data_IF_019081593947
#
_entry.id   IF_019081593947
#
_cell.length_a   1.000
_cell.length_b   1.000
_cell.length_c   1.000
_cell.angle_alpha   90.00
_cell.angle_beta   90.00
_cell.angle_gamma   90.00
#
_symmetry.space_group_name_H-M   'P 1'
#
loop_
_entity.id
_entity.type
_entity.pdbx_description
1 polymer ?
#
# COMPACT_ATOMS: atom_id res chain seq x y z
N UNK A 1 32.97 66.26 16.47
CA UNK A 1 34.18 64.42 16.80
C UNK A 1 32.91 63.35 16.31
N UNK A 2 33.35 62.51 15.91
CA UNK A 2 32.40 61.21 16.03
C UNK A 2 32.33 60.05 17.11
N UNK A 3 31.32 59.88 17.09
CA UNK A 3 30.66 58.39 18.07
C UNK A 3 31.24 57.55 17.53
N UNK A 4 31.88 56.51 18.19
CA UNK A 4 32.68 55.11 17.74
C UNK A 4 31.84 53.90 18.31
N UNK A 5 31.34 53.20 17.60
CA UNK A 5 30.19 52.26 18.05
C UNK A 5 30.79 51.32 17.91
N UNK A 6 30.42 50.13 19.67
CA UNK A 6 30.55 49.02 19.98
C UNK A 6 30.85 48.45 19.08
N UNK A 7 31.99 47.60 18.68
CA UNK A 7 32.00 46.40 17.68
C UNK A 7 31.98 45.24 19.19
N UNK A 8 31.34 44.34 19.41
CA UNK A 8 31.25 43.27 20.41
C UNK A 8 31.67 41.79 18.97
N UNK A 9 32.76 41.76 19.80
CA UNK A 9 33.34 40.09 19.29
C UNK A 9 32.54 39.42 19.49
N UNK A 10 32.29 37.99 18.56
CA UNK A 10 31.31 36.89 19.01
C UNK A 10 32.62 36.22 19.69
N UNK A 11 31.82 35.64 20.65
CA UNK A 11 32.06 34.60 21.93
C UNK A 11 32.17 33.40 21.08
N UNK A 12 32.87 32.54 21.45
CA UNK A 12 33.46 31.17 20.87
C UNK A 12 32.50 30.08 21.35
N UNK A 13 31.89 29.38 20.95
CA UNK A 13 30.66 28.27 21.97
C UNK A 13 31.62 27.06 22.52
N UNK A 14 32.67 27.01 22.32
CA UNK A 14 33.83 25.79 22.38
C UNK A 14 35.22 26.34 23.36
N UNK A 15 34.55 26.26 24.90
CA UNK A 15 35.92 26.54 25.25
C UNK A 15 36.96 25.06 24.86
N UNK A 16 38.11 25.28 24.40
CA UNK A 16 38.96 24.82 24.10
C UNK A 16 39.86 24.06 24.97
N UNK A 17 39.39 23.32 26.25
CA UNK A 17 39.67 22.55 26.88
C UNK A 17 39.19 21.04 26.76
N UNK A 18 40.13 20.33 27.03
CA UNK A 18 40.43 18.64 26.50
C UNK A 18 39.39 17.97 27.32
N UNK A 19 38.72 18.63 28.42
CA UNK A 19 36.98 18.01 28.70
C UNK A 19 36.41 18.10 27.84
N UNK A 20 35.99 19.28 27.54
CA UNK A 20 35.03 19.43 26.60
C UNK A 20 34.92 19.14 25.34
N UNK A 21 36.04 18.66 24.41
CA UNK A 21 36.07 18.03 23.61
C UNK A 21 35.90 16.49 23.84
N UNK A 22 36.55 15.74 24.37
CA UNK A 22 36.56 14.56 25.14
C UNK A 22 34.13 14.52 24.94
N UNK A 23 33.69 15.54 26.12
CA UNK A 23 32.14 15.32 26.35
C UNK A 23 31.75 15.44 24.73
N UNK A 24 32.23 16.62 23.66
CA UNK A 24 31.64 16.31 22.33
C UNK A 24 31.11 15.25 21.68
N UNK A 25 32.81 14.82 21.70
CA UNK A 25 32.87 13.10 21.26
C UNK A 25 32.14 11.85 21.56
N UNK A 26 31.63 12.21 23.31
CA UNK A 26 30.90 10.97 23.28
C UNK A 26 29.04 11.71 23.22
N UNK A 27 29.15 12.90 22.88
CA UNK A 27 27.63 13.10 22.56
C UNK A 27 27.48 12.40 20.93
N UNK A 28 28.63 12.90 20.37
CA UNK A 28 28.62 12.84 18.96
C UNK A 28 28.30 11.05 18.57
N UNK A 29 29.40 10.42 19.48
CA UNK A 29 28.78 9.02 19.33
C UNK A 29 27.75 8.31 19.59
N UNK A 30 27.69 8.93 20.78
CA UNK A 30 25.87 8.84 21.68
C UNK A 30 24.77 8.73 20.88
N UNK A 31 24.75 10.13 19.64
CA UNK A 31 24.02 10.55 18.70
C UNK A 31 24.26 9.69 17.60
N UNK A 32 24.98 9.06 16.85
CA UNK A 32 25.62 8.50 16.21
C UNK A 32 25.01 6.68 16.07
N UNK A 33 25.04 5.92 17.90
CA UNK A 33 24.43 5.26 17.81
C UNK A 33 23.21 4.74 17.39
N UNK A 34 22.32 6.08 18.15
CA UNK A 34 20.81 6.09 18.18
C UNK A 34 20.37 6.11 17.10
N UNK A 35 20.87 6.79 15.86
CA UNK A 35 20.65 6.72 15.12
C UNK A 35 20.41 5.77 14.02
N UNK A 36 22.05 5.34 13.98
CA UNK A 36 22.74 3.80 13.76
C UNK A 36 21.64 2.26 14.02
N UNK A 37 21.09 2.64 15.26
CA UNK A 37 19.80 1.49 15.84
C UNK A 37 18.47 1.78 15.17
N UNK A 38 17.84 2.82 14.69
CA UNK A 38 16.94 3.44 14.81
C UNK A 38 17.30 3.64 12.98
N UNK A 39 18.26 3.45 12.30
CA UNK A 39 18.49 3.18 11.10
C UNK A 39 18.20 1.37 10.24
N UNK A 40 18.84 0.89 11.62
CA UNK A 40 18.63 -0.59 11.31
C UNK A 40 16.94 -1.39 11.49
N UNK A 41 16.35 -0.43 11.96
CA UNK A 41 15.17 -1.29 11.98
C UNK A 41 14.04 -0.05 10.90
N UNK A 42 14.49 0.53 10.23
CA UNK A 42 13.98 1.53 9.24
C UNK A 42 13.96 1.16 7.74
N UNK A 43 13.65 -0.36 7.10
CA UNK A 43 13.63 -1.10 6.32
C UNK A 43 12.55 -1.24 5.75
N UNK A 44 11.16 -0.60 6.29
CA UNK A 44 9.83 -0.88 5.49
C UNK A 44 9.19 0.65 6.01
N UNK A 45 9.53 1.27 6.09
CA UNK A 45 8.85 2.89 5.79
C UNK A 45 9.66 4.19 4.54
N UNK A 46 9.69 3.49 3.39
CA UNK A 46 10.00 4.21 2.35
C UNK A 46 9.01 5.74 2.67
N UNK A 47 10.00 6.48 3.19
CA UNK A 47 9.52 8.00 3.14
C UNK A 47 9.29 8.68 1.90
N UNK A 48 7.85 8.38 1.16
CA UNK A 48 7.59 8.80 -0.12
C UNK A 48 7.70 10.41 0.02
N UNK A 49 8.40 11.12 -1.07
CA UNK A 49 9.16 12.47 -1.09
C UNK A 49 7.72 12.67 -1.73
N UNK A 50 7.63 13.95 -1.90
CA UNK A 50 6.40 14.69 -2.39
C UNK A 50 6.69 14.59 -4.01
N UNK A 51 5.75 13.55 -4.65
CA UNK A 51 5.90 13.78 -5.72
C UNK A 51 5.56 12.03 -6.17
N UNK A 52 5.59 10.99 -5.08
CA UNK A 52 5.44 9.67 -5.56
C UNK A 52 4.29 9.44 -6.13
N UNK A 53 4.22 8.77 -6.91
CA UNK A 53 2.34 8.50 -7.66
C UNK A 53 2.02 7.51 -6.83
N UNK A 54 0.85 7.25 -6.09
CA UNK A 54 0.47 6.56 -5.04
C UNK A 54 0.53 5.23 -5.51
N UNK A 55 0.77 4.21 -4.76
CA UNK A 55 0.63 2.57 -4.86
C UNK A 55 -0.75 2.32 -5.75
N UNK A 56 -0.65 1.22 -6.71
CA UNK A 56 -2.11 1.14 -7.49
C UNK A 56 -2.08 -0.56 -6.73
N UNK A 57 -3.63 -1.33 -6.58
CA UNK A 57 -3.81 -2.61 -5.93
C UNK A 57 -5.07 -2.63 -6.66
N UNK A 58 -4.71 -4.16 -7.18
CA UNK A 58 -5.94 -4.76 -7.51
C UNK A 58 -6.17 -6.00 -6.07
N UNK A 59 -7.59 -5.72 -6.27
CA UNK A 59 -8.30 -6.90 -5.37
C UNK A 59 -8.94 -7.90 -6.03
N UNK A 60 -9.17 -9.64 -6.59
CA UNK A 60 -9.37 -9.92 -7.07
C UNK A 60 -10.19 -10.84 -6.05
N UNK A 61 -11.39 -10.95 -6.47
CA UNK A 61 -12.57 -11.76 -5.97
C UNK A 61 -12.67 -13.13 -6.42
N UNK A 62 -12.79 -13.71 -5.70
CA UNK A 62 -12.71 -15.65 -6.04
C UNK A 62 -14.03 -15.86 -5.91
N UNK A 63 -14.38 -16.77 -6.91
CA UNK A 63 -15.80 -17.53 -6.87
C UNK A 63 -16.46 -17.75 -5.36
N UNK A 64 -17.53 -17.96 -4.75
CA UNK A 64 -18.39 -18.61 -3.69
C UNK A 64 -19.43 -19.41 -4.47
N UNK A 65 -19.01 -20.99 -4.25
CA UNK A 65 -20.14 -22.00 -4.62
C UNK A 65 -21.54 -21.82 -3.58
N UNK A 66 -21.34 -20.88 -2.88
CA UNK A 66 -22.42 -20.75 -1.53
C UNK A 66 -23.45 -19.78 -2.11
N UNK A 67 -24.11 -19.93 -2.33
CA UNK A 67 -25.48 -19.13 -2.93
C UNK A 67 -25.76 -18.00 -1.57
N UNK A 68 -25.39 -16.64 -1.54
CA UNK A 68 -26.14 -15.98 -0.54
C UNK A 68 -27.67 -16.29 -0.13
N UNK A 69 -27.54 -16.80 1.48
CA UNK A 69 -28.95 -16.57 1.72
C UNK A 69 -30.15 -15.07 1.56
N UNK A 70 -29.49 -14.47 1.67
CA UNK A 70 -30.06 -13.26 1.13
C UNK A 70 -29.36 -12.54 0.07
N UNK A 71 -29.75 -12.63 -1.49
CA UNK A 71 -28.67 -12.48 -2.50
C UNK A 71 -28.87 -10.89 -2.68
N UNK A 72 -30.21 -10.07 -2.39
CA UNK A 72 -30.91 -8.67 -2.56
C UNK A 72 -29.94 -8.11 -1.30
N UNK A 73 -29.27 -8.70 -0.29
CA UNK A 73 -29.14 -7.95 1.23
C UNK A 73 -27.13 -7.94 0.47
N UNK A 74 -26.70 -9.21 0.09
CA UNK A 74 -25.68 -9.27 -0.62
C UNK A 74 -25.20 -8.30 -1.45
N UNK A 75 -26.22 -7.85 -2.45
CA UNK A 75 -25.96 -7.12 -3.30
C UNK A 75 -26.14 -5.11 -3.19
N UNK A 76 -26.92 -5.53 -1.96
CA UNK A 76 -26.97 -3.87 -1.48
C UNK A 76 -25.52 -3.57 -0.76
N UNK A 77 -25.14 -4.39 0.00
CA UNK A 77 -23.69 -4.43 0.69
C UNK A 77 -22.45 -3.81 0.01
N UNK A 78 -22.91 -4.88 -1.29
CA UNK A 78 -21.59 -4.73 -2.11
C UNK A 78 -21.48 -2.86 -2.68
N UNK A 79 -23.02 -2.84 -3.33
CA UNK A 79 -23.31 -1.12 -4.28
C UNK A 79 -23.00 -0.39 -2.64
N UNK A 80 -23.19 -0.56 -1.72
CA UNK A 80 -22.47 0.63 -0.90
C UNK A 80 -21.00 0.77 -0.64
N UNK A 81 -20.36 -0.34 -0.47
CA UNK A 81 -19.09 -0.62 -0.46
C UNK A 81 -18.28 0.15 -2.08
N UNK A 82 -19.10 -0.87 -2.89
CA UNK A 82 -18.35 -0.09 -4.30
C UNK A 82 -18.40 1.48 -3.94
N UNK A 83 -19.11 1.94 -4.02
CA UNK A 83 -19.99 3.62 -3.97
C UNK A 83 -18.63 4.51 -2.92
N UNK A 84 -18.32 3.88 -1.71
CA UNK A 84 -17.77 4.46 -0.75
C UNK A 84 -16.31 4.52 -1.68
N UNK A 85 -15.50 3.48 -1.96
CA UNK A 85 -14.50 3.36 -2.99
C UNK A 85 -14.85 4.40 -4.34
N UNK A 86 -15.51 4.26 -4.82
CA UNK A 86 -15.82 5.55 -5.98
C UNK A 86 -15.44 6.68 -5.78
N UNK A 87 -16.06 7.49 -4.29
CA UNK A 87 -15.73 9.02 -4.04
C UNK A 87 -14.05 9.04 -3.86
N UNK A 88 -13.50 8.13 -3.22
CA UNK A 88 -12.05 8.21 -2.71
C UNK A 88 -10.65 8.01 -3.36
N UNK A 89 -10.84 6.93 -3.97
CA UNK A 89 -9.90 5.87 -4.35
C UNK A 89 -9.83 4.83 -5.53
N UNK A 90 -10.70 4.98 -5.86
CA UNK A 90 -11.16 3.80 -6.90
C UNK A 90 -11.15 4.47 -8.64
N UNK A 91 -10.12 3.25 -9.51
CA UNK A 91 -9.43 3.27 -10.96
C UNK A 91 -10.72 2.21 -11.41
N UNK A 92 -10.80 0.84 -10.96
CA UNK A 92 -12.16 0.14 -11.83
C UNK A 92 -12.67 -0.91 -10.96
N UNK A 93 -13.90 -1.91 -11.85
CA UNK A 93 -13.64 -2.72 -11.10
C UNK A 93 -15.13 -3.32 -11.93
N UNK A 94 -15.07 -4.64 -12.08
CA UNK A 94 -16.66 -5.07 -12.25
C UNK A 94 -16.39 -6.68 -12.43
N UNK A 95 -17.79 -7.56 -12.46
CA UNK A 95 -18.15 -8.45 -12.40
C UNK A 95 -17.96 -9.89 -13.68
N UNK A 96 -17.03 -10.80 -13.18
CA UNK A 96 -16.81 -11.35 -14.50
C UNK A 96 -17.60 -12.51 -14.67
N UNK A 97 -17.82 -12.80 -16.08
CA UNK A 97 -18.31 -13.96 -16.72
C UNK A 97 -17.83 -15.30 -16.00
N UNK A 98 -18.66 -16.39 -15.81
CA UNK A 98 -18.28 -17.51 -15.59
C UNK A 98 -18.10 -18.32 -16.42
N UNK A 99 -18.20 -17.74 -17.89
CA UNK A 99 -17.38 -18.09 -19.27
C UNK A 99 -15.75 -18.03 -19.37
N UNK A 100 -14.78 -18.34 -19.74
CA UNK A 100 -13.94 -18.07 -20.60
C UNK A 100 -13.17 -18.71 -21.43
N UNK A 101 -12.18 -17.89 -21.68
CA UNK A 101 -11.33 -19.06 -22.79
C UNK A 101 -10.01 -18.77 -22.48
N UNK A 102 -9.29 -20.11 -22.51
CA UNK A 102 -7.82 -20.73 -21.76
C UNK A 102 -6.93 -20.15 -22.94
N UNK A 103 -6.33 -19.48 -23.00
CA UNK A 103 -5.40 -19.15 -24.40
C UNK A 103 -4.02 -19.76 -24.14
N UNK A 104 -3.21 -20.47 -24.81
CA UNK A 104 -2.22 -20.74 -25.07
C UNK A 104 -1.23 -20.75 -26.32
N UNK A 105 0.25 -20.85 -26.63
CA UNK A 105 0.82 -20.69 -27.30
C UNK A 105 1.70 -22.05 -27.37
N UNK A 106 2.15 -23.22 -27.54
CA UNK A 106 3.02 -23.65 -27.38
C UNK A 106 3.45 -23.54 -28.63
N UNK A 107 4.89 -23.50 -29.11
CA UNK A 107 5.43 -22.76 -30.73
C UNK A 107 4.85 -21.61 -30.89
N UNK A 108 4.41 -22.02 -32.41
CA UNK A 108 3.78 -21.26 -33.34
C UNK A 108 2.39 -21.28 -33.79
N UNK A 109 1.36 -22.07 -32.54
CA UNK A 109 0.59 -22.50 -32.93
C UNK A 109 -0.40 -21.77 -31.64
N UNK A 110 -1.10 -21.10 -31.67
CA UNK A 110 -2.36 -20.83 -30.55
C UNK A 110 -3.93 -21.61 -30.85
N UNK A 111 -3.55 -22.01 -29.12
CA UNK A 111 -4.64 -22.90 -28.91
C UNK A 111 -5.56 -22.16 -28.15
N UNK A 112 -6.90 -21.98 -28.36
CA UNK A 112 -7.95 -21.75 -27.24
C UNK A 112 -8.78 -22.45 -27.17
N UNK A 113 -9.11 -22.45 -25.81
CA UNK A 113 -10.09 -23.94 -24.72
C UNK A 113 -11.08 -22.93 -24.06
N UNK A 114 -12.52 -22.75 -24.55
CA UNK A 114 -13.34 -22.63 -23.62
C UNK A 114 -14.14 -23.28 -22.66
N UNK A 115 -13.71 -22.47 -21.34
CA UNK A 115 -13.79 -23.31 -19.87
C UNK A 115 -15.23 -22.53 -19.04
N UNK A 116 -16.01 -23.36 -18.40
CA UNK A 116 -16.58 -22.76 -17.64
C UNK A 116 -15.95 -22.84 -16.07
N UNK A 117 -15.68 -21.77 -15.48
CA UNK A 117 -15.98 -21.23 -14.25
C UNK A 117 -16.27 -21.33 -12.80
N UNK A 118 -18.05 -21.56 -13.62
CA UNK A 118 -19.03 -21.68 -12.56
C UNK A 118 -18.76 -23.19 -11.71
N UNK A 119 -18.57 -22.95 -10.56
CA UNK A 119 -18.66 -24.16 -9.26
C UNK A 119 -17.31 -24.42 -8.68
N UNK A 120 -16.34 -23.63 -9.39
CA UNK A 120 -15.07 -23.36 -9.17
C UNK A 120 -14.68 -22.31 -7.96
N UNK A 121 -14.44 -22.84 -6.96
CA UNK A 121 -14.18 -21.86 -5.79
C UNK A 121 -12.68 -21.17 -5.92
N UNK A 122 -11.65 -21.45 -6.65
CA UNK A 122 -10.34 -21.00 -6.61
C UNK A 122 -10.51 -20.10 -8.12
N UNK A 123 -11.83 -19.93 -8.85
CA UNK A 123 -12.09 -18.68 -9.88
C UNK A 123 -11.87 -17.41 -9.80
N UNK A 124 -11.63 -16.45 -10.12
CA UNK A 124 -11.62 -15.16 -10.52
C UNK A 124 -13.22 -14.51 -10.66
N UNK A 125 -14.18 -14.01 -10.08
CA UNK A 125 -15.56 -13.69 -9.94
C UNK A 125 -15.88 -12.36 -10.43
N UNK A 126 -14.59 -11.40 -10.09
CA UNK A 126 -14.43 -9.96 -10.32
C UNK A 126 -13.21 -9.89 -9.76
N UNK A 127 -13.01 -8.52 -10.14
CA UNK A 127 -11.97 -7.45 -9.20
C UNK A 127 -12.28 -6.17 -9.15
N UNK A 128 -11.63 -5.92 -8.35
CA UNK A 128 -11.28 -3.88 -8.37
C UNK A 128 -10.12 -3.55 -8.61
N UNK A 129 -9.50 -2.08 -8.82
CA UNK A 129 -8.20 -1.36 -8.99
C UNK A 129 -8.32 -0.33 -8.22
N UNK A 130 -7.76 0.14 -6.95
CA UNK A 130 -8.05 1.62 -6.32
C UNK A 130 -6.43 1.87 -5.72
N UNK A 131 -6.62 2.98 -5.49
CA UNK A 131 -5.16 3.68 -4.47
C UNK A 131 -5.15 3.43 -3.87
N UNK A 132 -3.74 2.98 -2.61
CA UNK A 132 -3.88 3.41 -1.21
C UNK A 132 -2.31 4.30 -1.11
N UNK A 133 -2.00 4.53 0.34
CA UNK A 133 -0.70 4.89 0.64
C UNK A 133 0.43 3.70 0.75
N UNK A 134 -0.22 2.70 0.88
CA UNK A 134 0.61 1.20 1.29
C UNK A 134 -0.17 0.55 1.11
N UNK A 135 0.51 -0.89 1.57
CA UNK A 135 0.29 -2.37 1.65
C UNK A 135 -0.78 -2.34 2.88
N UNK A 136 -1.00 -1.54 4.16
CA UNK A 136 -1.45 -1.98 5.09
C UNK A 136 -3.15 -1.17 4.85
N UNK A 137 -3.14 0.06 3.86
CA UNK A 137 -3.82 0.86 3.91
C UNK A 137 -5.03 0.05 2.84
N UNK A 138 -4.19 -0.30 2.25
CA UNK A 138 -4.99 -1.48 0.61
C UNK A 138 -5.47 -2.47 1.47
N UNK A 139 -4.52 -3.29 2.68
CA UNK A 139 -5.36 -4.59 3.90
C UNK A 139 -6.72 -4.18 4.16
N UNK A 140 -6.32 -2.70 4.93
CA UNK A 140 -7.41 -2.36 5.53
C UNK A 140 -8.77 -2.42 4.92
N UNK A 141 -8.56 -1.81 3.62
CA UNK A 141 -9.84 -1.53 2.54
C UNK A 141 -10.39 -2.59 2.39
N UNK A 142 -9.28 -3.64 1.58
CA UNK A 142 -9.72 -4.73 0.81
C UNK A 142 -10.30 -5.44 2.45
N UNK A 143 -10.22 -5.36 3.97
CA UNK A 143 -10.66 -6.27 4.59
C UNK A 143 -12.33 -5.61 4.96
N UNK A 144 -12.26 -4.36 4.22
CA UNK A 144 -14.44 -4.07 4.51
C UNK A 144 -15.03 -4.59 3.46
N UNK A 145 -14.35 -5.50 2.24
CA UNK A 145 -14.75 -5.71 1.38
C UNK A 145 -16.05 -7.21 2.02
N UNK A 146 -17.57 -6.44 1.41
CA UNK A 146 -18.78 -7.49 2.19
C UNK A 146 -18.69 -8.74 1.38
N UNK A 147 -17.25 -9.37 0.63
CA UNK A 147 -17.59 -10.95 0.08
C UNK A 147 -16.85 -11.57 1.60
N UNK A 148 -16.09 -11.22 2.03
CA UNK A 148 -15.28 -11.81 3.67
C UNK A 148 -16.68 -12.29 4.56
N UNK A 149 -17.55 -12.27 4.75
CA UNK A 149 -18.59 -11.87 5.23
C UNK A 149 -19.79 -13.49 4.72
N UNK A 150 -19.19 -13.72 3.34
CA UNK A 150 -20.02 -14.88 2.82
C UNK A 150 -18.65 -16.18 2.68
N UNK A 151 -17.85 -16.21 3.17
CA UNK A 151 -17.17 -16.88 3.18
C UNK A 151 -16.45 -17.03 2.00
N UNK A 152 -16.14 -15.70 1.54
CA UNK A 152 -15.74 -15.61 0.07
C UNK A 152 -13.61 -15.23 0.24
N UNK A 153 -13.12 -15.70 -0.97
CA UNK A 153 -11.72 -15.38 -0.67
C UNK A 153 -11.40 -14.16 -1.77
N UNK A 154 -10.25 -13.51 -1.28
CA UNK A 154 -9.97 -12.05 -1.60
C UNK A 154 -8.47 -12.56 -1.60
N UNK A 155 -7.79 -12.12 -2.98
CA UNK A 155 -6.78 -11.74 -3.51
C UNK A 155 -6.16 -10.54 -3.76
N UNK A 156 -5.03 -9.67 -2.91
CA UNK A 156 -4.69 -8.55 -2.79
C UNK A 156 -3.13 -8.31 -3.62
N UNK A 157 -2.88 -7.61 -4.32
CA UNK A 157 -1.96 -7.27 -5.40
C UNK A 157 -1.33 -6.19 -5.33
N UNK A 158 -0.17 -5.40 -4.92
CA UNK A 158 0.42 -4.28 -5.74
C UNK A 158 0.66 -4.07 -7.51
N UNK A 159 0.22 -3.29 -7.80
CA UNK A 159 0.10 -3.29 -9.48
C UNK A 159 1.57 -2.53 -9.54
N UNK A 160 2.81 -2.92 -9.97
CA UNK A 160 3.73 -2.32 -11.15
C UNK A 160 3.31 -1.48 -11.93
N UNK A 161 3.71 -0.04 -11.61
CA UNK A 161 3.55 1.46 -12.35
C UNK A 161 5.00 1.63 -12.73
#
# INVERSE_FOLDING_TARGET
MKDQTLLSAPRPLLTGSVPGVFTALLLAAALFAAGFLSGKTQDAAQVAGPGSEKPVFALLVHNDDIPPEEPSRQFKEYSTWVRGLKTARFADGEALHGKAWMLRQPGDSLQVNPVSLTGNTDAISGYFVFEAADADEAIHIAGTCPHLKYSGTLELREIYR
#
